data_IF_387173046309
#
_entry.id   IF_387173046309
#
_cell.length_a   1.000
_cell.length_b   1.000
_cell.length_c   1.000
_cell.angle_alpha   90.00
_cell.angle_beta   90.00
_cell.angle_gamma   90.00
#
_symmetry.space_group_name_H-M   'P 1'
#
loop_
_entity.id
_entity.type
_entity.pdbx_description
1 polymer ?
#
# COMPACT_ATOMS: atom_id res chain seq x y z
N UNK A 1 38.30 24.25 -14.09
CA UNK A 1 38.67 23.38 -12.76
C UNK A 1 37.61 22.94 -12.85
N UNK A 2 38.03 21.52 -12.59
CA UNK A 2 37.42 20.51 -11.74
C UNK A 2 37.83 20.76 -10.54
N UNK A 3 36.16 20.75 -9.50
CA UNK A 3 36.25 20.37 -8.25
C UNK A 3 36.50 18.99 -8.17
N UNK A 4 37.29 18.68 -7.18
CA UNK A 4 37.35 17.22 -7.03
C UNK A 4 35.80 16.93 -6.07
N UNK A 5 35.85 15.72 -6.63
CA UNK A 5 34.59 14.92 -6.63
C UNK A 5 34.78 14.31 -5.03
N UNK A 6 34.08 14.49 -4.38
CA UNK A 6 33.70 14.29 -3.19
C UNK A 6 33.18 13.09 -3.18
N UNK A 7 33.69 11.66 -3.37
CA UNK A 7 33.49 10.41 -3.32
C UNK A 7 32.87 9.92 -2.29
N UNK A 8 32.68 10.72 -0.71
CA UNK A 8 32.08 10.23 -0.04
C UNK A 8 30.90 10.34 0.00
N UNK A 9 30.68 11.70 -0.15
CA UNK A 9 29.36 12.31 -0.74
C UNK A 9 28.39 11.49 -1.61
N UNK A 10 29.33 10.90 -2.37
CA UNK A 10 29.19 10.11 -3.66
C UNK A 10 28.56 8.85 -3.16
N UNK A 11 28.92 7.84 -2.31
CA UNK A 11 28.91 7.17 -1.70
C UNK A 11 27.99 6.81 -0.75
N UNK A 12 27.69 7.81 0.41
CA UNK A 12 26.47 8.25 1.15
C UNK A 12 25.24 8.59 -0.19
N UNK A 13 24.93 9.29 -0.95
CA UNK A 13 23.75 9.59 -1.75
C UNK A 13 23.79 8.19 -2.72
N UNK A 14 24.28 7.10 -2.77
CA UNK A 14 24.33 5.79 -3.32
C UNK A 14 23.38 5.19 -2.58
N UNK A 15 24.15 4.92 -1.05
CA UNK A 15 23.70 4.28 0.02
C UNK A 15 22.07 4.48 -0.09
N UNK A 16 21.86 6.11 0.31
CA UNK A 16 20.50 6.48 0.19
C UNK A 16 19.91 5.66 -0.85
N UNK A 17 20.35 5.83 -2.00
CA UNK A 17 19.46 5.72 -3.52
C UNK A 17 18.87 3.82 -3.03
N UNK A 18 19.83 3.10 -2.53
CA UNK A 18 19.74 1.67 -3.13
C UNK A 18 18.82 1.00 -1.66
N UNK A 19 18.60 1.75 -0.49
CA UNK A 19 18.14 1.75 0.42
C UNK A 19 16.60 2.19 -0.11
N UNK A 20 15.95 3.42 -0.62
CA UNK A 20 15.40 3.74 -1.45
C UNK A 20 14.43 2.73 -2.66
N UNK A 21 15.36 2.04 -3.27
CA UNK A 21 15.10 1.14 -4.25
C UNK A 21 14.68 -0.26 -3.66
N UNK A 22 15.15 -0.54 -2.31
CA UNK A 22 15.03 -1.96 -1.77
C UNK A 22 13.22 -1.48 -0.73
N UNK A 23 13.31 -0.37 -0.25
CA UNK A 23 12.03 -0.07 0.42
C UNK A 23 11.39 -0.21 -0.58
N UNK A 24 10.97 0.37 -1.89
CA UNK A 24 10.27 0.21 -2.94
C UNK A 24 9.58 -1.04 -2.91
N UNK A 25 10.84 -1.37 -3.63
CA UNK A 25 10.49 -3.13 -3.94
C UNK A 25 9.81 -4.13 -2.95
N UNK A 26 9.65 -4.10 -1.60
CA UNK A 26 9.31 -4.71 -1.04
C UNK A 26 8.22 -4.27 -0.08
N UNK A 27 7.70 -2.35 -0.72
CA UNK A 27 6.53 -2.49 -0.93
C UNK A 27 5.59 -3.00 -1.69
N UNK A 28 6.06 -2.69 -2.78
CA UNK A 28 5.77 -3.33 -4.16
C UNK A 28 5.31 -4.63 -4.16
N UNK A 29 6.09 -5.44 -3.68
CA UNK A 29 6.12 -7.09 -3.11
C UNK A 29 4.35 -6.81 -2.63
N UNK A 30 4.80 -6.73 -0.85
CA UNK A 30 3.16 -6.24 0.06
C UNK A 30 1.90 -6.17 -0.88
N UNK A 31 2.53 -5.57 -1.82
CA UNK A 31 1.09 -4.34 -2.92
C UNK A 31 0.68 -5.49 -3.76
N UNK A 32 1.44 -6.73 -4.39
CA UNK A 32 1.30 -7.72 -5.12
C UNK A 32 0.40 -8.51 -4.53
N UNK A 33 1.31 -9.22 -3.10
CA UNK A 33 0.72 -10.15 -2.52
C UNK A 33 -0.86 -9.78 -1.84
N UNK A 34 -1.24 -8.51 -1.84
CA UNK A 34 -2.51 -8.43 -0.59
C UNK A 34 -3.04 -7.76 -1.76
N UNK A 35 -3.05 -7.26 -2.44
CA UNK A 35 -3.99 -6.47 -3.63
C UNK A 35 -4.11 -4.93 -3.54
N UNK A 36 -3.39 -4.22 -2.23
CA UNK A 36 -3.86 -2.78 -1.57
C UNK A 36 -2.42 -2.50 -1.45
N UNK A 37 -2.28 -1.29 -1.50
CA UNK A 37 -0.73 -0.09 -1.25
C UNK A 37 -0.96 -0.37 0.49
N UNK A 38 0.03 -0.44 1.22
CA UNK A 38 0.25 0.26 2.24
C UNK A 38 -0.43 1.11 3.67
N UNK A 39 -0.76 2.09 2.67
CA UNK A 39 -1.83 2.77 3.33
C UNK A 39 -3.38 2.22 3.60
N UNK A 40 -3.75 1.72 2.36
CA UNK A 40 -4.83 0.76 2.26
C UNK A 40 -5.15 -0.56 2.83
N UNK A 41 -3.76 -1.02 3.47
CA UNK A 41 -4.10 -2.56 4.12
C UNK A 41 -3.83 -1.85 5.84
N UNK A 42 -3.30 -0.64 5.92
CA UNK A 42 -3.16 -0.13 7.44
C UNK A 42 -5.00 0.34 7.62
N UNK A 43 -5.46 0.73 6.96
CA UNK A 43 -7.10 1.17 6.83
C UNK A 43 -7.92 0.02 6.82
N UNK A 44 -7.49 -1.19 6.12
CA UNK A 44 -8.21 -2.46 6.34
C UNK A 44 -8.34 -3.33 7.85
N UNK A 45 -6.95 -2.82 8.09
CA UNK A 45 -6.53 -3.98 9.56
C UNK A 45 -7.29 -2.92 10.47
N UNK A 46 -7.84 -1.67 10.38
CA UNK A 46 -8.08 -0.63 11.61
C UNK A 46 -9.79 -0.90 11.41
N UNK A 47 -10.28 -0.93 10.08
CA UNK A 47 -11.93 -1.47 9.84
C UNK A 47 -12.19 -2.68 10.73
N UNK A 48 -10.80 -3.87 10.73
CA UNK A 48 -11.00 -5.40 10.91
C UNK A 48 -11.19 -4.70 12.67
N UNK A 49 -10.18 -4.01 13.40
CA UNK A 49 -10.04 -3.67 14.75
C UNK A 49 -11.65 -3.35 15.42
N UNK A 50 -12.46 -2.62 14.43
CA UNK A 50 -13.23 -1.90 14.80
C UNK A 50 -14.84 -3.10 14.76
N UNK A 51 -14.66 -4.30 13.97
CA UNK A 51 -15.55 -5.23 14.36
C UNK A 51 -16.26 -5.84 12.80
N UNK A 52 -15.07 -4.95 11.84
CA UNK A 52 -15.46 -5.31 10.39
C UNK A 52 -15.20 -6.34 9.76
N UNK A 53 -15.58 -7.45 9.18
CA UNK A 53 -15.10 -8.46 8.57
C UNK A 53 -13.94 -8.03 7.80
N UNK A 54 -12.84 -8.67 7.25
CA UNK A 54 -11.76 -8.51 6.30
C UNK A 54 -12.45 -8.12 5.24
N UNK A 55 -13.06 -8.76 4.35
CA UNK A 55 -13.79 -8.61 3.19
C UNK A 55 -14.59 -7.17 3.21
N UNK A 56 -15.63 -7.44 3.96
CA UNK A 56 -16.19 -5.65 4.33
C UNK A 56 -15.21 -4.85 4.19
N UNK A 57 -14.14 -5.08 5.12
CA UNK A 57 -13.27 -3.62 5.20
C UNK A 57 -12.21 -3.82 3.77
N UNK A 58 -12.35 -4.64 3.45
CA UNK A 58 -11.77 -4.44 1.38
C UNK A 58 -12.41 -3.89 0.71
N UNK A 59 -13.97 -3.83 0.79
CA UNK A 59 -14.71 -3.35 -0.26
C UNK A 59 -14.83 -2.05 0.17
N UNK A 60 -15.10 -1.30 1.56
CA UNK A 60 -15.12 -0.07 2.09
C UNK A 60 -14.27 0.39 0.99
N UNK A 61 -12.37 -0.06 1.81
CA UNK A 61 -10.93 0.61 1.58
C UNK A 61 -10.65 0.81 -0.23
N UNK A 62 -12.06 -0.15 -1.18
CA UNK A 62 -12.02 0.42 -2.74
C UNK A 62 -12.70 1.28 -3.22
N UNK A 63 -13.97 1.37 -2.39
CA UNK A 63 -14.41 2.29 -2.46
C UNK A 63 -14.21 3.77 -2.01
N UNK A 64 -13.34 3.61 -1.09
CA UNK A 64 -12.59 5.16 -0.57
C UNK A 64 -11.40 5.44 -1.20
N UNK A 65 -11.19 4.18 -2.13
CA UNK A 65 -9.88 4.24 -2.74
C UNK A 65 -10.17 4.36 -4.31
N UNK A 66 -11.49 4.61 -5.01
CA UNK A 66 -12.00 4.62 -6.31
C UNK A 66 -11.36 3.83 -6.70
N UNK A 67 -11.10 2.01 -6.14
CA UNK A 67 -10.93 0.85 -6.64
C UNK A 67 -12.29 0.49 -7.58
N UNK A 68 -11.94 -0.40 -8.37
CA UNK A 68 -13.25 -1.29 -9.07
C UNK A 68 -13.37 -2.37 -7.91
N UNK A 69 -14.81 -2.36 -7.62
CA UNK A 69 -15.24 -3.45 -6.85
C UNK A 69 -16.26 -4.15 -7.91
N UNK A 70 -15.79 -5.82 -7.81
CA UNK A 70 -16.74 -6.80 -8.60
C UNK A 70 -18.57 -6.44 -7.91
N UNK A 71 -19.69 -6.46 -9.22
CA UNK A 71 -20.32 -6.59 -8.45
C UNK A 71 -21.10 -7.62 -7.54
N UNK A 72 -20.46 -9.52 -7.47
CA UNK A 72 -20.76 -10.00 -6.48
C UNK A 72 -19.99 -9.39 -4.96
N UNK A 73 -19.17 -8.81 -5.32
CA UNK A 73 -18.74 -7.94 -3.75
C UNK A 73 -19.35 -6.98 -3.47
N UNK A 74 -20.45 -6.01 -4.18
CA UNK A 74 -21.08 -5.25 -3.89
C UNK A 74 -22.27 -5.58 -3.40
N UNK A 75 -23.03 -6.81 -4.21
CA UNK A 75 -24.60 -7.68 -3.74
C UNK A 75 -24.49 -8.26 -2.12
N UNK A 76 -23.09 -8.88 -1.97
CA UNK A 76 -22.72 -9.03 -0.51
C UNK A 76 -22.71 -8.37 0.41
N UNK A 77 -22.14 -6.94 0.32
CA UNK A 77 -21.66 -5.98 1.16
C UNK A 77 -23.79 -5.18 1.22
N UNK A 78 -23.53 -5.34 0.30
CA UNK A 78 -25.31 -4.45 0.33
C UNK A 78 -26.44 -5.40 0.38
N UNK A 79 -26.49 -6.70 1.22
CA UNK A 79 -26.87 -6.95 2.28
C UNK A 79 -26.71 -6.97 4.10
N UNK A 80 -25.74 -6.15 3.84
CA UNK A 80 -25.23 -5.76 5.32
C UNK A 80 -26.32 -4.61 5.67
N UNK A 81 -26.80 -4.39 4.69
CA UNK A 81 -27.23 -2.79 5.09
C UNK A 81 -28.90 -2.88 5.61
N UNK A 82 -28.91 -4.44 5.15
CA UNK A 82 -30.16 -4.72 5.80
C UNK A 82 -30.94 -5.23 7.04
#
# INVERSE_FOLDING_TARGET
MNEPRDFNALFEQLGKAVNKALNAYENLIYEIGTGFDVEQNERICHLASKGFNTSDAKIIVKIESDMTVELEELERFSKLLD
#
